data_IF_364239926239
#
_entry.id   IF_364239926239
#
_cell.length_a   1.000
_cell.length_b   1.000
_cell.length_c   1.000
_cell.angle_alpha   90.00
_cell.angle_beta   90.00
_cell.angle_gamma   90.00
#
_symmetry.space_group_name_H-M   'P 1'
#
loop_
_entity.id
_entity.type
_entity.pdbx_description
1 polymer ?
#
# COMPACT_ATOMS: atom_id res chain seq x y z
N UNK A 1 -17.07 10.65 8.65
CA UNK A 1 -16.80 9.00 8.60
C UNK A 1 -15.34 8.90 8.77
N UNK A 2 -15.35 7.68 9.63
CA UNK A 2 -13.42 7.29 9.98
C UNK A 2 -13.55 6.32 8.46
N UNK A 3 -12.66 6.85 7.69
CA UNK A 3 -11.92 5.79 6.86
C UNK A 3 -11.21 5.14 7.63
N UNK A 4 -11.50 3.75 6.75
CA UNK A 4 -10.86 2.57 7.06
C UNK A 4 -9.27 2.41 6.76
N UNK A 5 -8.67 1.44 7.40
CA UNK A 5 -6.93 1.85 7.52
C UNK A 5 -6.81 0.24 6.88
N UNK A 6 -5.59 0.58 6.17
CA UNK A 6 -5.48 -0.89 5.53
C UNK A 6 -3.68 -0.80 5.61
N UNK A 7 -3.03 -1.94 6.32
CA UNK A 7 -2.04 -1.62 6.27
C UNK A 7 -1.13 -3.02 4.96
N UNK A 8 -0.51 -2.82 4.16
CA UNK A 8 -0.17 -4.12 3.38
C UNK A 8 1.20 -3.94 3.45
N UNK A 9 1.84 -5.63 3.58
CA UNK A 9 3.12 -5.81 3.76
C UNK A 9 3.42 -6.49 2.09
N UNK A 10 4.49 -6.41 2.07
CA UNK A 10 4.83 -6.57 0.62
C UNK A 10 4.51 -5.54 -0.58
N UNK A 11 4.25 -4.14 0.02
CA UNK A 11 3.16 -3.58 -1.01
C UNK A 11 4.62 -2.58 -2.05
N UNK A 12 5.76 -3.27 -2.08
CA UNK A 12 6.43 -2.51 -2.96
C UNK A 12 6.34 -2.80 -4.36
N UNK A 13 5.99 -3.84 -4.75
CA UNK A 13 6.04 -4.78 -6.11
C UNK A 13 4.83 -5.62 -6.38
N UNK A 14 5.03 -6.47 -7.31
CA UNK A 14 4.31 -7.42 -7.56
C UNK A 14 2.24 -7.20 -7.11
N UNK A 15 1.86 -8.36 -6.34
CA UNK A 15 0.49 -8.20 -6.16
C UNK A 15 0.29 -7.10 -4.96
N UNK A 16 1.41 -7.30 -3.51
CA UNK A 16 1.02 -6.19 -2.55
C UNK A 16 1.20 -4.82 -3.28
N UNK A 17 1.84 -4.12 -4.13
CA UNK A 17 1.60 -3.13 -4.92
C UNK A 17 0.43 -2.55 -5.32
N UNK A 18 -0.18 -3.92 -6.16
CA UNK A 18 -1.52 -3.64 -6.75
C UNK A 18 -2.60 -3.96 -5.75
N UNK A 19 -2.44 -4.42 -4.50
CA UNK A 19 -3.50 -4.25 -4.06
C UNK A 19 -3.55 -3.18 -3.24
N UNK A 20 -2.82 -2.78 -2.59
CA UNK A 20 -2.48 -1.52 -1.76
C UNK A 20 -2.49 -0.51 -2.48
N UNK A 21 -2.50 0.02 -3.74
CA UNK A 21 -2.82 1.21 -4.77
C UNK A 21 -4.24 0.88 -5.11
N UNK A 22 -4.64 -0.78 -5.04
CA UNK A 22 -6.33 -0.85 -5.31
C UNK A 22 -7.06 -0.03 -4.14
N UNK A 23 -6.44 -0.25 -2.68
CA UNK A 23 -7.14 0.09 -1.32
C UNK A 23 -7.33 1.74 -1.40
N UNK A 24 -5.83 1.72 -1.72
CA UNK A 24 -5.62 3.84 -1.85
C UNK A 24 -7.05 4.34 -2.62
N UNK A 25 -6.79 4.22 -3.50
CA UNK A 25 -7.84 4.32 -5.02
C UNK A 25 -9.29 4.02 -4.30
N UNK A 26 -9.95 3.33 -3.60
CA UNK A 26 -11.12 2.88 -2.95
C UNK A 26 -11.37 3.75 -2.01
N UNK A 27 -10.53 4.98 -1.59
CA UNK A 27 -10.86 5.73 -0.65
C UNK A 27 -10.20 5.34 1.42
N UNK A 28 -9.44 4.34 1.25
CA UNK A 28 -8.80 3.70 2.52
C UNK A 28 -7.51 4.52 2.66
N UNK A 29 -7.23 4.78 4.03
CA UNK A 29 -6.25 5.21 4.59
C UNK A 29 -5.08 3.85 4.31
N UNK A 30 -4.58 3.94 3.36
CA UNK A 30 -3.61 2.55 3.03
C UNK A 30 -1.96 2.53 3.57
N UNK A 31 -1.09 1.98 3.98
CA UNK A 31 -0.06 2.11 4.33
C UNK A 31 0.93 0.72 3.40
N UNK A 32 1.87 1.28 2.94
CA UNK A 32 2.58 0.77 1.82
C UNK A 32 3.97 0.38 2.81
N UNK A 33 4.25 -1.17 3.01
CA UNK A 33 5.00 -1.70 4.14
C UNK A 33 5.93 -2.94 3.05
N UNK A 34 7.44 -2.57 3.71
CA UNK A 34 8.22 -3.34 3.04
C UNK A 34 9.92 -2.74 3.71
N UNK A 35 10.74 -4.01 3.00
CA UNK A 35 12.24 -3.81 3.28
C UNK A 35 13.09 -2.89 2.75
N UNK A 36 12.09 -2.56 1.76
CA UNK A 36 13.02 -2.25 0.66
C UNK A 36 12.50 -0.64 0.41
N UNK A 37 13.62 0.18 1.45
CA UNK A 37 13.18 1.74 0.99
C UNK A 37 13.20 2.34 -0.12
N UNK A 38 14.11 2.09 -1.56
CA UNK A 38 14.01 2.29 -2.49
C UNK A 38 12.74 2.17 -3.42
N UNK A 39 12.40 1.24 -3.62
CA UNK A 39 11.45 0.36 -3.62
C UNK A 39 9.91 0.69 -3.40
N UNK A 40 10.10 1.31 -1.96
CA UNK A 40 8.49 1.47 -1.53
C UNK A 40 8.73 2.89 -1.99
N UNK A 41 9.40 4.01 -1.70
CA UNK A 41 9.39 5.19 -2.77
C UNK A 41 8.95 5.25 -4.25
N UNK A 42 9.43 4.51 -5.11
CA UNK A 42 9.02 3.92 -6.02
C UNK A 42 7.41 3.69 -6.37
N UNK A 43 7.06 2.88 -5.03
CA UNK A 43 5.51 2.53 -5.27
C UNK A 43 4.51 3.25 -5.22
#
# INVERSE_FOLDING_TARGET
>A
MTQKTAIVTGAGTGIGKSVATTLLKAGWNTVFCGRRKKVLEEA
#
